data_IF_255354011071
#
_entry.id   IF_255354011071
#
_cell.length_a   1.000
_cell.length_b   1.000
_cell.length_c   1.000
_cell.angle_alpha   90.00
_cell.angle_beta   90.00
_cell.angle_gamma   90.00
#
_symmetry.space_group_name_H-M   'P 1'
#
loop_
_entity.id
_entity.type
_entity.pdbx_description
1 polymer ?
#
# COMPACT_ATOMS: atom_id res chain seq x y z
N UNK A 1 21.70 14.24 -2.70
CA UNK A 1 22.13 13.24 -3.38
C UNK A 1 21.90 12.05 -2.46
N UNK A 2 21.03 11.20 -2.62
CA UNK A 2 20.57 10.00 -1.71
C UNK A 2 21.65 8.95 -1.62
N UNK A 3 22.25 8.52 -0.62
CA UNK A 3 23.20 7.78 -0.05
C UNK A 3 22.43 6.04 -1.51
N UNK A 4 23.79 5.88 -2.41
CA UNK A 4 22.93 4.70 -3.48
C UNK A 4 23.14 3.45 -2.53
N UNK A 5 21.71 2.97 -2.30
CA UNK A 5 21.82 1.87 -1.58
C UNK A 5 21.94 0.68 -2.14
N UNK A 6 22.63 -0.06 -1.56
CA UNK A 6 23.06 -1.49 -2.07
C UNK A 6 21.64 -2.68 -1.92
N UNK A 7 22.12 -3.85 -2.27
CA UNK A 7 21.23 -4.80 -2.43
C UNK A 7 20.62 -5.07 -1.66
N UNK A 8 22.52 -5.39 -0.74
CA UNK A 8 22.10 -6.20 0.57
C UNK A 8 21.34 -5.54 1.72
N UNK A 9 21.56 -4.04 1.66
CA UNK A 9 20.65 -2.99 1.95
C UNK A 9 19.29 -3.38 1.95
N UNK A 10 18.92 -3.66 0.93
CA UNK A 10 17.10 -3.71 0.93
C UNK A 10 17.00 -5.32 1.12
N UNK A 11 17.71 -6.28 1.05
CA UNK A 11 17.58 -7.45 1.46
C UNK A 11 17.11 -7.76 3.10
N UNK A 12 18.28 -6.98 3.80
CA UNK A 12 18.02 -7.15 5.40
C UNK A 12 17.13 -5.92 5.30
N UNK A 13 15.89 -5.54 4.74
CA UNK A 13 14.81 -4.93 5.00
C UNK A 13 13.65 -5.91 5.35
N UNK A 14 13.10 -5.50 6.30
CA UNK A 14 11.90 -6.72 6.66
C UNK A 14 10.41 -6.62 5.73
N UNK A 15 10.67 -6.91 4.76
CA UNK A 15 9.82 -6.72 3.84
C UNK A 15 8.86 -7.91 3.99
N UNK A 16 7.49 -8.03 3.68
CA UNK A 16 6.42 -8.42 4.22
C UNK A 16 5.96 -9.02 3.08
N UNK A 17 6.06 -10.76 3.57
CA UNK A 17 5.68 -11.87 2.71
C UNK A 17 3.96 -12.44 3.12
N UNK A 18 3.28 -12.32 1.67
CA UNK A 18 2.02 -12.75 2.10
C UNK A 18 1.71 -13.71 0.93
N UNK A 19 1.23 -14.93 1.81
CA UNK A 19 1.31 -16.07 0.92
C UNK A 19 -0.73 -16.61 1.42
N UNK A 20 -0.45 -16.61 -0.18
CA UNK A 20 -2.21 -16.82 -0.42
C UNK A 20 -2.40 -18.34 -0.94
N UNK A 21 -3.50 -19.19 -0.30
CA UNK A 21 -3.29 -20.78 -0.60
C UNK A 21 -4.47 -20.70 -1.70
N UNK A 22 -3.73 -21.42 -2.50
CA UNK A 22 -4.85 -21.60 -3.72
C UNK A 22 -5.90 -22.72 -3.79
N UNK A 23 -6.76 -22.24 -3.43
CA UNK A 23 -7.79 -23.77 -3.21
C UNK A 23 -9.17 -24.06 -4.54
N UNK A 24 -8.25 -23.49 -5.79
CA UNK A 24 -8.45 -24.05 -6.87
C UNK A 24 -7.72 -25.42 -7.85
N UNK A 25 -6.32 -24.94 -7.89
CA UNK A 25 -5.21 -25.78 -8.50
C UNK A 25 -4.52 -26.77 -7.66
N UNK A 26 -4.69 -25.71 -6.00
CA UNK A 26 -3.96 -26.57 -5.17
C UNK A 26 -2.27 -26.13 -4.96
N UNK A 27 -2.05 -25.85 -3.38
CA UNK A 27 -0.34 -24.76 -3.47
C UNK A 27 -0.79 -23.66 -3.17
N UNK A 28 0.22 -23.13 -3.42
CA UNK A 28 0.35 -21.76 -2.33
C UNK A 28 0.57 -20.40 -3.73
N UNK A 29 0.26 -19.45 -3.89
CA UNK A 29 1.02 -17.79 -4.20
C UNK A 29 1.63 -17.26 -2.91
N UNK A 30 2.72 -16.64 -3.29
CA UNK A 30 2.99 -15.58 -2.56
C UNK A 30 3.53 -14.62 -3.49
N UNK A 31 3.83 -13.19 -2.92
CA UNK A 31 4.21 -12.19 -3.03
C UNK A 31 4.56 -10.84 -1.73
N UNK A 32 5.29 -9.98 -2.12
CA UNK A 32 5.60 -9.01 -1.43
C UNK A 32 4.83 -7.53 -2.00
N UNK A 33 4.27 -7.71 -1.12
CA UNK A 33 3.30 -6.11 -1.64
C UNK A 33 4.07 -4.65 -1.94
N UNK A 34 5.05 -4.42 -1.20
CA UNK A 34 6.05 -3.50 -1.04
C UNK A 34 6.75 -3.44 -2.91
N UNK A 35 6.79 -4.81 -3.27
CA UNK A 35 7.77 -4.57 -4.86
C UNK A 35 6.59 -5.35 -5.57
N UNK A 36 6.05 -4.31 -6.36
CA UNK A 36 5.11 -5.11 -7.21
C UNK A 36 5.30 -5.70 -8.04
N UNK A 37 4.63 -7.12 -8.64
CA UNK A 37 4.84 -7.74 -9.96
C UNK A 37 5.79 -8.98 -9.20
N UNK A 38 6.62 -8.61 -7.64
CA UNK A 38 7.05 -9.78 -7.19
C UNK A 38 6.55 -10.75 -6.52
N UNK A 39 5.68 -11.85 -7.52
CA UNK A 39 5.33 -13.13 -7.54
C UNK A 39 5.96 -14.69 -7.72
N UNK A 40 5.54 -15.22 -7.01
CA UNK A 40 5.65 -16.33 -7.10
C UNK A 40 4.59 -17.40 -6.74
N UNK A 41 4.93 -18.80 -7.35
CA UNK A 41 3.89 -20.11 -6.81
C UNK A 41 4.51 -21.27 -6.11
N UNK A 42 4.46 -22.53 -5.34
CA UNK A 42 4.88 -23.11 -4.85
C UNK A 42 3.91 -24.41 -4.39
N UNK A 43 4.45 -25.73 -4.31
CA UNK A 43 3.30 -26.75 -3.94
C UNK A 43 3.27 -26.86 -2.74
N UNK A 44 4.42 -26.40 -2.08
CA UNK A 44 4.46 -26.88 -0.55
C UNK A 44 4.59 -25.45 0.05
N UNK A 45 4.36 -25.32 1.75
CA UNK A 45 4.66 -24.14 2.16
C UNK A 45 6.50 -23.72 1.86
N UNK A 46 7.19 -24.96 2.48
CA UNK A 46 8.87 -25.07 2.64
C UNK A 46 9.07 -24.52 0.37
N UNK A 47 8.34 -24.72 0.05
CA UNK A 47 9.00 -24.64 -1.53
C UNK A 47 8.49 -22.86 -1.84
N UNK A 48 7.30 -22.69 -1.18
CA UNK A 48 6.90 -21.00 -1.70
C UNK A 48 7.77 -19.84 -0.80
N UNK A 49 8.34 -20.80 0.72
CA UNK A 49 8.96 -19.76 1.20
C UNK A 49 10.28 -19.66 0.39
N UNK A 50 10.71 -20.79 -0.03
CA UNK A 50 12.10 -20.48 -1.12
C UNK A 50 12.24 -19.49 -1.92
N UNK A 51 11.28 -19.99 -2.95
CA UNK A 51 11.01 -19.49 -3.97
C UNK A 51 10.44 -18.02 -3.76
N UNK A 52 9.62 -17.34 -3.13
CA UNK A 52 9.68 -16.24 -2.53
C UNK A 52 11.17 -15.37 -2.09
N UNK A 53 11.99 -16.23 -1.43
CA UNK A 53 12.89 -14.99 -0.86
C UNK A 53 14.15 -15.14 -2.22
N UNK A 54 13.83 -15.95 -3.36
CA UNK A 54 14.72 -15.48 -4.74
C UNK A 54 14.24 -14.92 -5.54
N UNK A 55 12.71 -15.05 -5.66
CA UNK A 55 11.99 -14.14 -6.45
C UNK A 55 12.07 -12.56 -5.82
N UNK A 56 12.31 -12.56 -4.48
CA UNK A 56 12.66 -11.01 -3.97
C UNK A 56 13.96 -10.42 -4.08
N UNK A 57 15.24 -11.22 -4.01
CA UNK A 57 16.71 -11.44 -4.74
C UNK A 57 16.84 -10.49 -6.37
N UNK A 58 15.98 -11.88 -7.27
CA UNK A 58 15.89 -10.90 -8.24
C UNK A 58 15.68 -9.74 -8.75
N UNK A 59 14.48 -9.71 -8.26
CA UNK A 59 13.52 -8.87 -8.32
C UNK A 59 14.15 -7.02 -7.96
N UNK A 60 14.79 -7.52 -6.60
CA UNK A 60 15.73 -6.24 -6.02
C UNK A 60 16.87 -5.83 -7.08
N UNK A 61 17.27 -6.90 -7.38
CA UNK A 61 18.61 -6.55 -8.54
C UNK A 61 18.26 -6.42 -9.71
N UNK A 62 16.80 -6.70 -10.62
CA UNK A 62 16.72 -5.68 -11.67
C UNK A 62 16.65 -4.86 -11.59
N UNK A 63 15.41 -4.27 -10.31
CA UNK A 63 15.09 -2.79 -10.15
C UNK A 63 16.29 -1.96 -9.78
N UNK A 64 17.30 -2.08 -8.98
CA UNK A 64 18.46 -1.57 -8.73
C UNK A 64 18.97 -1.34 -10.11
N UNK A 65 19.33 -2.33 -11.08
CA UNK A 65 20.24 -2.25 -12.43
C UNK A 65 19.30 -1.38 -13.52
N UNK A 66 17.71 -1.46 -13.17
CA UNK A 66 17.60 -0.79 -14.53
C UNK A 66 16.86 0.84 -13.90
N UNK A 67 17.24 1.13 -12.55
CA UNK A 67 17.40 2.50 -11.76
C UNK A 67 15.60 2.27 -11.21
N UNK A 68 14.78 1.30 -11.13
CA UNK A 68 13.22 1.65 -10.53
C UNK A 68 13.19 1.87 -9.05
N UNK A 69 12.23 2.86 -8.85
CA UNK A 69 12.50 2.99 -7.36
C UNK A 69 11.61 2.02 -6.52
N UNK A 70 12.88 1.73 -5.74
CA UNK A 70 12.29 0.21 -4.73
C UNK A 70 11.79 1.09 -3.24
N UNK A 71 10.60 0.42 -3.10
CA UNK A 71 9.66 1.43 -2.13
C UNK A 71 10.39 0.19 -0.68
N UNK A 72 10.64 0.93 0.07
CA UNK A 72 11.14 0.70 1.81
C UNK A 72 9.85 -0.01 2.61
N UNK A 73 9.50 -1.26 3.43
CA UNK A 73 8.48 -1.22 3.86
C UNK A 73 8.73 -0.44 4.82
N UNK A 74 7.13 0.16 4.82
CA UNK A 74 6.65 1.30 6.05
C UNK A 74 6.98 0.27 7.37
N UNK A 75 7.80 1.08 8.17
CA UNK A 75 7.06 0.86 9.79
C UNK A 75 5.55 0.90 9.66
N UNK A 76 5.30 -0.63 10.09
CA UNK A 76 3.44 0.00 11.15
C UNK A 76 3.35 0.14 12.35
N UNK A 77 4.37 0.00 13.09
CA UNK A 77 4.37 0.57 14.38
C UNK A 77 4.94 2.24 14.28
N UNK A 78 5.20 2.70 13.37
CA UNK A 78 4.88 4.42 13.01
C UNK A 78 3.66 4.59 12.14
N UNK A 79 2.75 4.76 12.75
CA UNK A 79 1.39 5.45 12.33
C UNK A 79 1.89 6.79 11.35
N UNK A 80 1.91 6.18 10.50
CA UNK A 80 1.97 7.63 8.94
C UNK A 80 0.56 8.14 8.59
N UNK A 81 -0.18 7.62 9.50
CA UNK A 81 -1.24 8.60 8.79
C UNK A 81 -2.21 9.42 10.28
N UNK A 82 -1.76 10.98 9.41
CA UNK A 82 -1.93 11.79 10.83
C UNK A 82 -3.54 12.04 10.91
N UNK A 83 -4.20 11.59 9.77
CA UNK A 83 -5.75 11.85 9.75
C UNK A 83 -5.90 13.43 8.97
N UNK A 84 -4.74 13.88 8.87
CA UNK A 84 -5.04 15.23 8.28
C UNK A 84 -4.40 15.47 6.95
N UNK A 85 -5.45 16.20 6.18
CA UNK A 85 -4.96 16.39 4.85
C UNK A 85 -5.42 17.62 4.11
N UNK A 86 -4.76 18.57 3.24
CA UNK A 86 -5.22 20.00 2.67
C UNK A 86 -5.25 19.81 1.88
N UNK A 87 -6.63 19.89 1.04
CA UNK A 87 -7.07 19.72 -0.48
C UNK A 87 -7.45 21.39 -0.98
N UNK A 88 -7.06 21.44 -1.94
CA UNK A 88 -7.35 22.50 -2.96
C UNK A 88 -8.78 22.32 -3.77
N UNK A 89 -9.92 22.81 -3.40
CA UNK A 89 -10.94 22.26 -4.26
C UNK A 89 -11.47 23.42 -5.45
N UNK A 90 -12.35 23.37 -6.14
CA UNK A 90 -12.99 24.38 -6.98
C UNK A 90 -13.76 24.91 -6.40
N UNK A 91 -14.27 26.89 -6.50
CA UNK A 91 -14.56 27.55 -5.20
C UNK A 91 -16.04 27.13 -5.26
N UNK A 92 -16.65 26.96 -6.36
CA UNK A 92 -17.94 26.12 -6.48
C UNK A 92 -18.57 24.81 -5.74
N UNK A 93 -17.55 23.95 -5.68
CA UNK A 93 -17.92 23.05 -4.46
C UNK A 93 -17.88 23.33 -2.88
N UNK A 94 -16.68 23.96 -3.03
CA UNK A 94 -16.08 24.29 -1.89
C UNK A 94 -17.53 25.14 -0.88
N UNK A 95 -18.33 26.14 -1.96
CA UNK A 95 -19.66 26.82 -1.93
C UNK A 95 -20.64 25.92 -1.17
N UNK A 96 -20.62 24.71 -2.10
CA UNK A 96 -21.81 23.83 -2.06
C UNK A 96 -21.75 23.24 -0.05
N UNK A 97 -20.78 22.54 -0.37
CA UNK A 97 -20.19 21.81 1.38
C UNK A 97 -20.19 23.11 2.25
N UNK A 98 -20.28 24.24 2.20
CA UNK A 98 -20.49 24.96 3.01
C UNK A 98 -21.73 25.50 3.31
N UNK A 99 -22.58 25.58 2.64
CA UNK A 99 -23.73 25.92 2.70
C UNK A 99 -24.84 24.50 2.80
N UNK A 100 -24.00 23.30 2.77
CA UNK A 100 -24.93 21.71 3.33
C UNK A 100 -24.27 22.06 4.71
N UNK A 101 -23.21 22.15 5.06
CA UNK A 101 -22.59 21.87 6.51
C UNK A 101 -23.18 23.14 7.33
N UNK A 102 -23.89 24.26 7.00
CA UNK A 102 -24.66 25.26 7.22
C UNK A 102 -25.76 25.33 7.88
N UNK A 103 -26.65 24.39 6.81
CA UNK A 103 -27.65 24.14 6.94
C UNK A 103 -28.14 22.44 8.20
N UNK A 104 -27.04 21.80 8.69
CA UNK A 104 -26.53 20.53 9.28
C UNK A 104 -26.76 21.19 10.28
N UNK A 105 -25.97 22.81 10.70
CA UNK A 105 -25.46 23.22 12.17
C UNK A 105 -24.66 22.60 12.34
N UNK A 106 -23.59 22.07 11.63
CA UNK A 106 -22.55 21.27 11.63
C UNK A 106 -21.27 22.07 10.73
N UNK A 107 -19.73 21.87 11.77
CA UNK A 107 -18.72 22.59 10.65
C UNK A 107 -18.42 21.55 9.21
N UNK A 108 -17.74 22.58 8.04
CA UNK A 108 -17.55 22.13 7.15
C UNK A 108 -16.62 20.49 7.11
N UNK A 109 -15.50 21.00 7.60
CA UNK A 109 -14.80 19.39 8.59
C UNK A 109 -16.10 18.06 8.85
N UNK A 110 -16.42 18.52 9.55
CA UNK A 110 -17.58 17.54 9.85
C UNK A 110 -18.70 16.95 8.98
N UNK A 111 -18.71 17.86 8.24
CA UNK A 111 -19.65 17.96 6.80
C UNK A 111 -18.85 16.65 5.73
N UNK A 112 -17.76 17.26 5.61
CA UNK A 112 -16.87 16.43 4.87
C UNK A 112 -16.37 14.84 5.19
N UNK A 113 -16.34 14.95 6.64
CA UNK A 113 -15.99 13.87 7.42
C UNK A 113 -17.20 12.70 7.19
N UNK A 114 -18.66 13.11 7.64
CA UNK A 114 -19.32 12.33 7.08
C UNK A 114 -19.63 12.07 6.02
N UNK A 115 -19.31 12.95 4.73
CA UNK A 115 -19.66 12.29 3.13
C UNK A 115 -18.36 11.08 2.88
N UNK A 116 -17.26 11.53 3.29
CA UNK A 116 -16.32 10.41 3.19
C UNK A 116 -16.17 8.98 3.69
N UNK A 117 -17.01 8.99 5.11
CA UNK A 117 -17.13 7.83 6.10
C UNK A 117 -18.60 7.20 5.32
N UNK A 118 -19.28 7.80 4.44
CA UNK A 118 -20.21 7.36 3.99
C UNK A 118 -20.22 6.71 2.56
N UNK A 119 -19.08 7.19 1.61
CA UNK A 119 -18.74 7.01 0.53
C UNK A 119 -17.77 5.95 0.64
N UNK A 120 -16.74 5.19 1.62
CA UNK A 120 -15.60 4.50 2.25
C UNK A 120 -16.64 3.04 2.24
N UNK A 121 -17.95 3.63 2.68
CA UNK A 121 -18.85 2.62 3.36
C UNK A 121 -19.53 1.51 2.22
N UNK A 122 -19.39 2.50 1.07
CA UNK A 122 -20.30 1.67 0.04
C UNK A 122 -18.98 0.84 -0.81
N UNK A 123 -17.61 1.15 -0.72
CA UNK A 123 -16.35 0.56 -1.47
C UNK A 123 -16.23 -0.70 -0.76
N UNK A 124 -16.32 -0.98 0.69
CA UNK A 124 -15.63 -2.05 1.45
C UNK A 124 -16.25 -3.19 1.53
N UNK A 125 -18.04 -2.68 1.04
CA UNK A 125 -18.61 -4.07 1.34
C UNK A 125 -18.77 -4.85 -0.56
#
# INVERSE_FOLDING_TARGET
MKPEKTLEYYLSLPYRLEIIPDTEEGGYGARYPELPGCITCGETMEDIIRNAEDAKREWLLSALEDGIEIFEPVDEAVNPYSGQFKLRIPKILHKILAEHAKKEGISMNQYCLYLLSRNDAFHTA
#
